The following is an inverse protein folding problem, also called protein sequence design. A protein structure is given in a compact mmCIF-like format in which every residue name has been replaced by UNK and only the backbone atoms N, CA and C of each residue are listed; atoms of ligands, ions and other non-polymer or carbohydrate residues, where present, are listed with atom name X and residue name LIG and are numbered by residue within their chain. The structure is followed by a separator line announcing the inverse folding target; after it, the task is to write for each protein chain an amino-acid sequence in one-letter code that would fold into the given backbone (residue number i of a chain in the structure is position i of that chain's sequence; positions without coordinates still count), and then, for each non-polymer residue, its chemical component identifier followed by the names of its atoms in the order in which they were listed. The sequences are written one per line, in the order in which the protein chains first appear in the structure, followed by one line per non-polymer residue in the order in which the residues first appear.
data_IF_827814959533
#
_entry.id   IF_827814959533
#
_cell.length_a   1.000
_cell.length_b   1.000
_cell.length_c   1.000
_cell.angle_alpha   90.00
_cell.angle_beta   90.00
_cell.angle_gamma   90.00
#
_symmetry.space_group_name_H-M   'P 1'
#
loop_
_entity.id
_entity.type
_entity.pdbx_description
1 polymer ?
#
# COMPACT_ATOMS: atom_id res chain seq x y z
N UNK A 1 -8.41 55.65 4.97
CA UNK A 1 -7.98 54.37 5.39
C UNK A 1 -6.77 53.99 6.39
N UNK A 2 -6.37 54.24 7.51
CA UNK A 2 -4.70 54.64 7.88
C UNK A 2 -4.30 53.21 7.36
N UNK A 3 -2.91 52.90 7.34
CA UNK A 3 -2.17 51.56 7.51
C UNK A 3 -2.09 51.15 8.05
N UNK A 4 -2.06 51.87 9.49
CA UNK A 4 -2.25 50.58 10.75
C UNK A 4 -3.20 49.67 10.36
N UNK A 5 -4.74 49.84 10.46
CA UNK A 5 -5.80 49.27 10.07
C UNK A 5 -5.67 47.72 8.97
N UNK A 6 -5.24 47.85 8.11
CA UNK A 6 -4.83 46.65 7.34
C UNK A 6 -4.02 46.43 7.70
N UNK A 7 -2.77 46.45 8.40
CA UNK A 7 -1.92 45.41 8.98
C UNK A 7 -2.76 44.33 9.98
N UNK A 8 -3.42 45.04 10.95
CA UNK A 8 -3.86 44.55 12.30
C UNK A 8 -5.42 43.04 11.70
N UNK A 9 -5.78 43.98 10.80
CA UNK A 9 -6.81 42.91 10.10
C UNK A 9 -5.95 41.37 9.49
N UNK A 10 -4.91 41.88 8.55
CA UNK A 10 -4.17 40.89 8.52
C UNK A 10 -3.46 39.88 9.30
N UNK A 11 -2.53 40.46 10.40
CA UNK A 11 -2.53 39.83 11.80
C UNK A 11 -3.11 39.02 12.23
N UNK A 12 -4.33 39.43 12.63
CA UNK A 12 -6.16 38.74 13.37
C UNK A 12 -6.08 37.46 12.01
N UNK A 13 -6.42 37.85 10.89
CA UNK A 13 -6.33 36.71 9.68
C UNK A 13 -5.77 35.58 10.08
N UNK A 14 -3.86 35.76 10.04
CA UNK A 14 -3.00 35.07 9.90
C UNK A 14 -3.40 34.39 11.49
N UNK A 15 -3.52 34.83 12.67
CA UNK A 15 -3.49 34.10 13.69
C UNK A 15 -4.92 33.13 14.00
N UNK A 16 -6.01 33.80 13.29
CA UNK A 16 -7.30 32.76 13.01
C UNK A 16 -6.81 31.33 12.46
N UNK A 17 -5.99 31.36 10.99
CA UNK A 17 -6.16 30.69 10.04
C UNK A 17 -5.28 29.27 11.09
N UNK A 18 -3.78 29.88 12.01
CA UNK A 18 -3.03 28.92 12.64
C UNK A 18 -3.86 28.45 13.58
N UNK A 19 -4.58 29.34 14.50
CA UNK A 19 -5.32 28.33 15.52
C UNK A 19 -6.59 27.41 15.39
N UNK A 20 -7.56 27.50 13.99
CA UNK A 20 -7.80 26.50 13.27
C UNK A 20 -6.99 25.46 12.50
N UNK A 21 -5.99 25.77 12.11
CA UNK A 21 -5.05 25.07 11.60
C UNK A 21 -4.41 23.82 12.86
N UNK A 22 -3.77 24.25 13.85
CA UNK A 22 -3.50 24.21 15.68
C UNK A 22 -4.83 22.74 15.61
N UNK A 23 -5.65 23.33 15.92
CA UNK A 23 -7.16 22.62 16.52
C UNK A 23 -7.43 21.61 15.65
N UNK A 24 -7.14 21.59 14.17
CA UNK A 24 -7.76 20.66 13.37
C UNK A 24 -6.26 19.47 13.08
N UNK A 25 -5.25 19.74 13.33
CA UNK A 25 -4.01 19.25 13.91
C UNK A 25 -4.51 18.34 15.23
N UNK A 26 -4.71 18.90 16.27
CA UNK A 26 -5.17 18.29 17.37
C UNK A 26 -6.55 17.15 17.32
N UNK A 27 -7.09 17.67 16.54
CA UNK A 27 -8.13 16.35 16.32
C UNK A 27 -8.01 15.31 15.74
N UNK A 28 -7.30 15.62 14.26
CA UNK A 28 -6.56 14.37 13.68
C UNK A 28 -5.08 13.11 14.18
N UNK A 29 -5.08 13.70 15.38
CA UNK A 29 -3.68 13.09 16.38
C UNK A 29 -2.42 12.79 15.55
N UNK A 30 -1.90 12.03 16.05
CA UNK A 30 -0.75 11.73 15.13
C UNK A 30 -0.92 11.14 14.29
N UNK A 31 -0.44 11.07 12.81
CA UNK A 31 -0.76 10.34 11.77
C UNK A 31 0.05 9.02 12.33
N UNK A 32 -0.90 7.57 11.87
CA UNK A 32 -0.67 6.19 12.30
C UNK A 32 0.19 5.88 11.73
N UNK A 33 1.61 5.57 12.41
CA UNK A 33 2.98 5.22 11.75
C UNK A 33 2.40 3.83 11.28
N UNK A 34 2.85 3.59 9.88
CA UNK A 34 2.58 2.75 9.00
C UNK A 34 3.75 1.54 9.67
N UNK A 35 3.28 0.09 9.96
CA UNK A 35 4.24 -0.84 10.20
C UNK A 35 4.03 -1.53 9.21
N UNK A 36 5.43 -2.36 8.30
CA UNK A 36 5.68 -3.67 8.01
C UNK A 36 6.01 -4.29 8.59
N UNK A 37 5.25 -5.45 8.03
CA UNK A 37 5.78 -6.73 8.55
C UNK A 37 6.04 -7.96 7.19
N UNK A 38 6.83 -9.07 7.54
CA UNK A 38 7.38 -10.09 6.55
C UNK A 38 6.22 -11.21 6.82
N UNK A 39 5.52 -11.61 5.71
CA UNK A 39 4.64 -12.08 5.39
C UNK A 39 5.63 -13.42 4.83
N UNK A 40 6.28 -13.39 3.74
CA UNK A 40 7.27 -14.58 2.99
C UNK A 40 8.17 -13.58 3.07
N UNK A 41 9.84 -14.77 2.83
CA UNK A 41 10.92 -14.24 1.46
C UNK A 41 10.66 -14.76 0.44
N UNK A 42 11.82 -14.94 -0.60
CA UNK A 42 12.50 -15.02 -1.64
C UNK A 42 11.19 -16.13 -2.03
N UNK A 43 10.21 -16.02 -3.18
CA UNK A 43 9.63 -17.39 -3.81
C UNK A 43 9.17 -16.68 -5.32
N UNK A 44 8.86 -17.89 -5.74
CA UNK A 44 8.70 -17.74 -7.63
C UNK A 44 6.66 -17.74 -7.10
N UNK A 45 6.21 -17.08 -7.79
CA UNK A 45 4.96 -17.02 -7.88
C UNK A 45 4.62 -17.31 -9.45
N UNK A 46 3.70 -18.32 -9.22
CA UNK A 46 3.46 -19.12 -10.84
C UNK A 46 1.79 -18.83 -10.80
N UNK A 47 0.85 -19.81 -11.91
CA UNK A 47 -0.33 -19.62 -11.78
C UNK A 47 -1.23 -19.97 -11.00
N UNK A 48 -0.34 -21.00 -10.15
CA UNK A 48 -1.20 -21.67 -9.09
C UNK A 48 -1.22 -21.21 -8.01
N UNK A 49 -1.77 -20.91 -7.18
CA UNK A 49 -2.65 -19.96 -5.97
C UNK A 49 -1.19 -20.82 -4.37
N UNK A 50 0.00 -19.88 -3.97
CA UNK A 50 0.91 -19.99 -3.30
C UNK A 50 -0.01 -19.61 -1.99
N UNK A 51 -0.06 -20.46 -1.04
CA UNK A 51 -0.91 -20.04 0.40
C UNK A 51 0.44 -19.70 1.20
N UNK A 52 0.16 -18.48 2.08
CA UNK A 52 1.02 -18.10 2.98
C UNK A 52 0.30 -17.29 4.12
N UNK A 53 0.53 -18.63 5.47
CA UNK A 53 -0.38 -18.30 6.78
C UNK A 53 0.63 -17.69 7.51
N UNK A 54 -0.18 -16.37 8.36
CA UNK A 54 0.23 -15.45 9.41
C UNK A 54 -0.15 -15.70 10.14
N UNK A 55 1.26 -15.78 10.78
CA UNK A 55 0.67 -15.20 12.72
C UNK A 55 1.41 -14.69 13.08
N UNK A 56 1.40 -13.67 14.20
CA UNK A 56 -0.22 -13.59 14.76
C UNK A 56 -1.32 -12.77 13.04
N UNK A 57 -2.12 -13.42 13.15
CA UNK A 57 -3.18 -12.81 12.26
C UNK A 57 -2.80 -11.02 11.68
N UNK A 58 -3.45 -11.16 10.16
CA UNK A 58 -3.21 -9.68 9.60
C UNK A 58 -4.47 -8.45 10.42
N UNK A 59 -4.32 -7.79 10.90
CA UNK A 59 -5.46 -6.45 10.97
C UNK A 59 -6.01 -5.36 10.38
N UNK A 60 -6.48 -5.00 9.43
CA UNK A 60 -6.38 -3.44 8.81
C UNK A 60 -6.42 -2.91 9.77
N UNK A 61 -5.64 -1.97 9.96
CA UNK A 61 -5.96 -0.30 10.13
C UNK A 61 -6.81 0.55 9.57
N UNK A 62 -7.60 0.25 8.86
CA UNK A 62 -8.18 1.24 7.58
C UNK A 62 -7.88 1.25 6.03
N UNK A 63 -7.69 1.91 5.51
CA UNK A 63 -7.64 2.52 3.90
C UNK A 63 -5.89 2.35 3.63
N UNK A 64 -5.34 2.11 4.39
CA UNK A 64 -4.00 2.13 4.48
C UNK A 64 -2.81 0.84 4.37
N UNK A 65 -4.45 -0.36 4.49
CA UNK A 65 -3.53 -1.57 4.69
C UNK A 65 -3.28 -2.10 3.65
N UNK A 66 -2.15 -2.72 3.09
CA UNK A 66 -1.40 -3.08 1.93
C UNK A 66 -0.52 -4.43 2.40
N UNK A 67 -0.91 -5.71 1.16
CA UNK A 67 0.00 -6.55 0.59
C UNK A 67 1.04 -6.23 -0.32
N UNK A 68 2.27 -5.76 -0.19
CA UNK A 68 3.33 -5.45 -1.01
C UNK A 68 4.06 -6.66 -1.44
N UNK A 69 4.37 -7.05 -2.76
CA UNK A 69 5.02 -7.77 -3.84
C UNK A 69 6.42 -6.49 -3.95
N UNK A 70 7.50 -7.37 -3.51
CA UNK A 70 8.62 -7.06 -3.79
C UNK A 70 8.90 -7.64 -4.77
N UNK A 71 8.42 -7.29 -6.42
CA UNK A 71 9.38 -8.52 -7.76
C UNK A 71 10.56 -8.19 -8.09
N UNK A 72 10.96 -9.16 -8.07
CA UNK A 72 12.42 -9.28 -9.32
C UNK A 72 12.44 -8.93 -10.62
N UNK A 73 12.54 -8.03 -11.21
CA UNK A 73 12.82 -8.28 -12.33
C UNK A 73 12.59 -6.61 -13.08
N UNK A 74 12.98 -6.43 -14.44
CA UNK A 74 12.64 -5.33 -15.07
C UNK A 74 10.87 -5.36 -15.81
N UNK A 75 10.12 -4.43 -14.90
CA UNK A 75 8.77 -4.15 -15.04
C UNK A 75 8.43 -2.48 -14.89
N UNK A 76 7.40 -2.00 -15.53
CA UNK A 76 7.01 -0.65 -15.87
C UNK A 76 5.77 -0.70 -15.10
N UNK A 77 5.04 -0.05 -14.48
CA UNK A 77 3.75 -0.01 -14.10
C UNK A 77 2.79 0.68 -15.08
N UNK A 78 2.19 0.11 -16.09
CA UNK A 78 1.13 0.52 -16.72
C UNK A 78 -0.49 1.34 -15.74
N UNK A 79 -0.28 2.33 -15.09
CA UNK A 79 -1.69 2.51 -14.76
C UNK A 79 -2.60 3.10 -15.19
N UNK A 80 -2.70 3.27 -16.85
CA UNK A 80 -3.84 3.05 -17.10
C UNK A 80 -4.76 2.09 -17.61
N UNK A 81 -4.21 0.53 -17.67
CA UNK A 81 -4.30 -0.44 -17.56
C UNK A 81 -4.63 -1.38 -16.13
N UNK A 82 -3.75 -1.06 -15.34
CA UNK A 82 -3.81 -1.74 -14.11
C UNK A 82 -2.92 -2.76 -13.87
N UNK A 83 -1.89 -2.64 -15.11
CA UNK A 83 -0.94 -3.97 -15.23
C UNK A 83 0.63 -3.18 -15.13
N UNK A 84 1.41 -4.85 -14.74
CA UNK A 84 2.81 -4.34 -15.00
C UNK A 84 2.96 -4.67 -16.42
N UNK A 85 3.89 -4.08 -17.15
CA UNK A 85 5.03 -4.17 -18.37
C UNK A 85 5.82 -4.66 -18.12
N UNK A 86 6.30 -5.92 -18.35
CA UNK A 86 7.65 -6.53 -18.92
C UNK A 86 8.43 -6.12 -19.57
N UNK A 87 9.51 -6.41 -19.49
CA UNK A 87 10.73 -6.26 -20.88
C UNK A 87 10.54 -6.73 -22.27
N UNK A 88 9.33 -7.68 -21.85
CA UNK A 88 9.33 -8.53 -23.01
C UNK A 88 8.35 -7.75 -24.28
N UNK A 89 7.53 -6.51 -23.41
CA UNK A 89 6.47 -6.04 -23.72
C UNK A 89 5.08 -6.57 -23.32
N UNK A 90 5.22 -7.66 -22.40
CA UNK A 90 4.00 -8.29 -22.45
C UNK A 90 3.44 -7.64 -20.95
N UNK A 91 1.88 -7.44 -20.85
CA UNK A 91 1.10 -7.03 -19.92
C UNK A 91 1.19 -8.12 -18.84
N UNK A 92 1.10 -7.94 -17.36
CA UNK A 92 0.33 -8.88 -16.22
C UNK A 92 0.43 -8.35 -15.41
N UNK A 93 -0.57 -9.06 -14.46
CA UNK A 93 -0.58 -8.50 -12.77
C UNK A 93 -0.18 -9.83 -11.76
N UNK A 94 -0.03 -9.69 -11.12
CA UNK A 94 -0.03 -10.48 -9.63
C UNK A 94 -1.83 -10.49 -9.03
N UNK A 95 -2.61 -11.91 -8.58
CA UNK A 95 -3.77 -11.66 -8.05
C UNK A 95 -3.38 -12.18 -6.56
N UNK A 96 -3.85 -11.41 -5.57
CA UNK A 96 -4.22 -11.05 -4.22
C UNK A 96 -4.83 -11.15 -3.82
N UNK A 97 -5.00 -12.32 -2.13
CA UNK A 97 -6.13 -12.27 -1.60
C UNK A 97 -5.78 -12.38 -0.34
N UNK A 98 -6.51 -11.57 0.48
CA UNK A 98 -6.83 -12.62 2.13
C UNK A 98 -7.78 -13.40 2.27
N UNK A 99 -7.53 -14.13 3.13
CA UNK A 99 -8.36 -15.05 3.79
C UNK A 99 -8.98 -15.01 4.97
N UNK A 100 -9.62 -14.49 5.61
CA UNK A 100 -10.17 -15.18 6.99
C UNK A 100 -10.35 -16.21 7.64
N UNK A 101 -10.63 -16.09 8.86
CA UNK A 101 -10.58 -17.67 9.60
C UNK A 101 -11.75 -18.63 9.29
N UNK A 102 -12.77 -18.27 8.81
CA UNK A 102 -13.66 -19.01 7.92
C UNK A 102 -13.15 -19.41 6.38
N UNK A 103 -12.53 -19.01 5.92
CA UNK A 103 -11.81 -19.61 4.31
C UNK A 103 -13.26 -18.20 3.61
N UNK A 104 -13.06 -17.59 4.15
CA UNK A 104 -13.77 -16.25 2.85
C UNK A 104 -12.47 -15.73 2.44
N UNK A 105 -13.34 -15.35 0.80
CA UNK A 105 -11.74 -14.91 0.18
C UNK A 105 -11.91 -13.28 0.15
N UNK A 106 -10.89 -12.13 -0.03
CA UNK A 106 -11.19 -10.62 -0.14
C UNK A 106 -10.13 -10.98 -1.23
N UNK A 107 -10.31 -10.64 -2.43
CA UNK A 107 -9.66 -10.25 -3.53
C UNK A 107 -9.29 -8.82 -3.00
N UNK A 108 -7.83 -8.85 -2.95
CA UNK A 108 -7.16 -7.36 -3.36
C UNK A 108 -6.58 -6.70 -4.60
N UNK A 109 -6.93 -5.29 -4.97
CA UNK A 109 -6.14 -4.58 -5.84
C UNK A 109 -4.79 -3.83 -6.18
N UNK A 110 -4.58 -4.02 -7.32
CA UNK A 110 -3.50 -3.05 -7.19
C UNK A 110 -4.01 -1.48 -7.00
N UNK A 111 -3.03 -0.98 -6.46
CA UNK A 111 -3.23 0.84 -6.05
C UNK A 111 -2.05 1.25 -6.22
N UNK A 112 -0.53 0.93 -6.33
CA UNK A 112 0.51 1.81 -6.57
C UNK A 112 1.81 0.65 -6.18
N UNK A 113 2.77 1.75 -7.28
CA UNK A 113 3.93 1.24 -7.05
C UNK A 113 5.35 1.49 -5.97
N UNK A 114 5.48 1.16 -5.42
CA UNK A 114 6.27 1.11 -4.03
C UNK A 114 7.71 1.11 -4.73
N UNK A 115 8.29 2.30 -4.89
CA UNK A 115 9.98 2.21 -5.30
C UNK A 115 10.68 2.03 -3.86
N UNK A 116 11.46 0.96 -4.13
CA UNK A 116 12.41 1.08 -3.15
C UNK A 116 14.14 1.09 -3.60
N UNK A 117 14.38 1.99 -3.03
CA UNK A 117 16.03 2.75 -3.11
C UNK A 117 16.48 1.63 -4.37
N UNK A 118 17.10 2.56 -5.40
CA UNK A 118 18.06 2.64 -6.49
C UNK A 118 19.69 1.79 -5.81
N UNK A 119 19.96 0.89 -5.63
CA UNK A 119 20.99 0.07 -5.21
C UNK A 119 21.93 -0.21 -7.17
N UNK A 120 22.42 0.61 -7.29
CA UNK A 120 22.91 -0.03 -8.55
C UNK A 120 21.67 0.03 -9.76
N UNK A 121 21.61 -1.18 -10.66
CA UNK A 121 21.08 -1.23 -11.94
C UNK A 121 19.87 -2.05 -11.81
N UNK A 122 19.67 -2.57 -10.78
CA UNK A 122 18.55 -3.16 -10.43
C UNK A 122 17.16 -2.31 -9.70
N UNK A 123 16.93 -1.77 -10.45
CA UNK A 123 15.17 -1.02 -10.04
C UNK A 123 14.14 -2.42 -9.42
N UNK A 124 14.62 -2.60 -7.81
CA UNK A 124 13.71 -3.18 -7.06
C UNK A 124 12.26 -2.36 -6.94
N UNK A 125 11.39 -2.73 -7.50
CA UNK A 125 10.12 -2.22 -7.47
C UNK A 125 9.11 -3.01 -6.35
N UNK A 126 8.43 -2.50 -5.51
CA UNK A 126 6.88 -3.16 -4.92
C UNK A 126 5.81 -2.96 -5.64
N UNK A 127 4.73 -3.94 -5.51
CA UNK A 127 3.43 -3.71 -6.23
C UNK A 127 2.79 -4.22 -4.95
N UNK A 128 2.05 -3.05 -4.65
CA UNK A 128 1.09 -2.56 -3.31
C UNK A 128 -0.27 -3.32 -3.96
N UNK A 129 -1.03 -3.75 -3.12
CA UNK A 129 -2.18 -4.59 -3.44
C UNK A 129 -3.27 -3.94 -2.36
N UNK A 130 -4.48 -3.87 -2.19
CA UNK A 130 -5.18 -3.25 -1.39
C UNK A 130 -7.13 -3.55 -1.61
N UNK A 131 -7.79 -2.84 -0.76
CA UNK A 131 -8.80 -2.83 -1.08
C UNK A 131 -9.59 -1.58 -0.25
N UNK A 132 -10.12 -0.36 -0.66
CA UNK A 132 -10.94 -0.04 0.06
C UNK A 132 -12.35 -0.15 0.73
N UNK A 133 -12.34 -1.56 0.81
CA UNK A 133 -13.63 -2.01 1.68
C UNK A 133 -13.18 -3.23 2.75
N UNK A 134 -12.11 -3.20 2.66
CA UNK A 134 -11.55 -4.44 3.63
C UNK A 134 -12.01 -4.44 4.46
N UNK A 135 -13.00 -5.26 5.51
CA UNK A 135 -13.38 -4.30 6.98
C UNK A 135 -12.55 -5.29 8.02
N UNK A 136 -12.38 -4.10 8.41
CA UNK A 136 -11.53 -3.64 9.47
C UNK A 136 -11.51 -4.21 10.89
N UNK A 137 -12.64 -4.95 11.21
CA UNK A 137 -12.79 -5.89 11.97
C UNK A 137 -13.07 -7.06 12.60
N UNK A 138 -11.92 -7.27 10.95
CA UNK A 138 -11.29 -8.91 10.40
C UNK A 138 -10.50 -8.80 10.65
N UNK A 139 -9.83 -10.09 11.23
CA UNK A 139 -8.22 -10.74 11.34
C UNK A 139 -8.25 -11.99 10.03
N UNK A 140 -7.13 -11.82 9.81
CA UNK A 140 -6.93 -12.24 7.85
C UNK A 140 -5.69 -13.53 8.41
N UNK A 141 -5.93 -14.84 8.33
CA UNK A 141 -5.17 -15.60 8.65
C UNK A 141 -3.69 -16.29 7.69
N UNK A 142 -4.73 -16.08 6.51
CA UNK A 142 -3.34 -16.05 5.11
C UNK A 142 -3.53 -15.01 4.33
N UNK A 143 -2.54 -15.10 3.21
CA UNK A 143 -2.05 -14.58 2.59
C UNK A 143 -2.17 -15.09 1.20
N UNK A 144 -3.18 -15.43 -0.11
CA UNK A 144 -2.81 -15.88 -1.54
C UNK A 144 -2.19 -15.25 -2.69
N UNK A 145 -1.46 -16.02 -3.31
CA UNK A 145 -1.29 -14.67 -4.28
C UNK A 145 -1.06 -16.01 -5.59
N UNK A 146 -1.41 -15.59 -6.77
CA UNK A 146 -0.95 -16.22 -8.38
C UNK A 146 -0.52 -15.35 -9.13
N UNK A 147 -0.05 -15.80 -10.08
CA UNK A 147 0.12 -14.59 -11.36
C UNK A 147 -0.13 -15.50 -12.71
N UNK A 148 -0.28 -15.39 -13.59
CA UNK A 148 -0.71 -16.00 -15.03
C UNK A 148 0.81 -16.27 -15.69
N UNK A 149 1.70 -15.19 -15.47
CA UNK A 149 3.29 -14.75 -15.75
C UNK A 149 3.94 -15.14 -14.28
N UNK A 150 5.27 -16.31 -14.59
CA UNK A 150 6.10 -16.82 -13.53
C UNK A 150 6.38 -15.21 -13.10
N UNK A 151 6.74 -14.87 -11.91
CA UNK A 151 7.28 -13.90 -11.68
C UNK A 151 8.47 -14.37 -10.36
N UNK A 152 9.03 -13.79 -10.07
CA UNK A 152 10.14 -13.80 -8.69
C UNK A 152 9.74 -12.83 -7.57
N UNK A 153 9.06 -13.16 -6.98
CA UNK A 153 9.15 -12.41 -5.39
C UNK A 153 10.31 -12.51 -4.78
N UNK A 154 11.01 -11.36 -3.93
CA UNK A 154 12.20 -11.36 -2.96
C UNK A 154 11.57 -11.43 -1.54
N UNK A 155 10.24 -10.48 -1.39
CA UNK A 155 9.90 -10.65 -0.15
C UNK A 155 7.90 -10.06 -0.57
N UNK A 156 7.46 -10.89 0.29
CA UNK A 156 5.88 -10.39 0.79
C UNK A 156 5.62 -9.69 2.25
N UNK A 157 5.00 -8.52 2.03
CA UNK A 157 5.18 -7.64 2.84
C UNK A 157 3.76 -7.16 3.47
N UNK A 158 3.18 -7.24 4.74
CA UNK A 158 1.92 -6.73 4.64
C UNK A 158 2.11 -5.38 5.64
N UNK A 159 1.36 -4.00 5.23
CA UNK A 159 1.72 -3.34 5.84
C UNK A 159 0.20 -1.98 6.50
N UNK A 160 0.26 -2.26 7.83
CA UNK A 160 -0.60 -1.15 8.25
C UNK A 160 -0.40 -0.40 9.33
#
# INVERSE_FOLDING_TARGET
MRPGFKALVSVGALCLVLLVALLLYRRMGPLPTLTDRDIAGSTAITSQWLEFQVVPELKPTGMTSLVILELEGDYTPDFQKQKLRFADGSLGMPEVQLVDQQGNLFPLHFLMVHHRDRTGSNVMGGAGFGASDLPVDRSYSKVRVRSEKPLKCSKIIWRS
#
